data_IF_917121215082
#
_entry.id   IF_917121215082
#
_cell.length_a   1.000
_cell.length_b   1.000
_cell.length_c   1.000
_cell.angle_alpha   90.00
_cell.angle_beta   90.00
_cell.angle_gamma   90.00
#
_symmetry.space_group_name_H-M   'P 1'
#
loop_
_entity.id
_entity.type
_entity.pdbx_description
1 polymer ?
#
# COMPACT_ATOMS: atom_id res chain seq x y z
N UNK A 1 22.97 -5.40 -24.57
CA UNK A 1 21.98 -5.07 -23.42
C UNK A 1 21.22 -3.94 -23.99
N UNK A 2 19.88 -4.39 -23.70
CA UNK A 2 19.15 -3.18 -23.77
C UNK A 2 18.55 -2.60 -22.86
N UNK A 3 18.31 -1.54 -21.97
CA UNK A 3 17.63 -0.87 -21.26
C UNK A 3 16.10 -0.39 -21.40
N UNK A 4 15.12 -0.51 -20.95
CA UNK A 4 13.78 -0.66 -21.02
C UNK A 4 13.59 0.39 -19.65
N UNK A 5 13.09 1.24 -19.63
CA UNK A 5 12.68 2.39 -18.91
C UNK A 5 10.75 2.54 -18.78
N UNK A 6 10.23 2.56 -17.67
CA UNK A 6 8.17 2.52 -18.01
C UNK A 6 8.01 2.79 -16.66
N UNK A 7 7.08 3.21 -16.57
CA UNK A 7 5.77 3.50 -15.31
C UNK A 7 4.74 2.57 -14.86
N UNK A 8 5.29 2.21 -13.68
CA UNK A 8 4.14 1.29 -12.80
C UNK A 8 3.10 2.64 -12.15
N UNK A 9 1.61 2.29 -12.36
CA UNK A 9 0.85 3.11 -11.58
C UNK A 9 -0.20 2.54 -10.75
N UNK A 10 -0.35 2.66 -9.57
CA UNK A 10 -1.30 2.19 -8.83
C UNK A 10 -1.81 2.84 -8.36
N UNK A 11 -3.18 3.32 -8.75
CA UNK A 11 -4.33 4.02 -7.79
C UNK A 11 -5.16 3.38 -6.97
N UNK A 12 -4.94 4.74 -5.89
CA UNK A 12 -4.95 4.24 -4.33
C UNK A 12 -6.25 5.11 -3.74
N UNK A 13 -7.26 4.73 -3.15
CA UNK A 13 -7.99 5.92 -2.60
C UNK A 13 -8.37 5.53 -1.32
N UNK A 14 -8.42 6.38 -0.16
CA UNK A 14 -8.32 6.57 1.23
C UNK A 14 -9.23 7.27 2.05
N UNK A 15 -10.20 6.93 3.22
CA UNK A 15 -11.11 7.86 3.84
C UNK A 15 -10.20 8.09 4.72
N UNK A 16 -10.57 9.51 5.13
CA UNK A 16 -10.11 10.62 6.35
C UNK A 16 -10.80 11.18 6.99
N UNK A 17 -11.08 11.60 7.71
CA UNK A 17 -11.54 12.07 8.77
C UNK A 17 -11.53 13.44 8.90
N UNK A 18 -12.73 14.77 8.45
CA UNK A 18 -12.36 16.58 8.42
C UNK A 18 -12.14 16.77 10.01
N UNK A 19 -11.20 17.68 9.59
CA UNK A 19 -11.03 18.17 10.87
C UNK A 19 -9.31 18.37 11.50
N UNK A 20 -8.35 17.98 11.36
CA UNK A 20 -6.87 18.07 11.57
C UNK A 20 -6.15 18.43 10.55
N UNK A 21 -5.53 19.31 10.63
CA UNK A 21 -4.52 20.19 9.84
C UNK A 21 -3.60 18.98 9.22
N UNK A 22 -3.43 17.75 9.34
CA UNK A 22 -2.72 16.60 9.30
C UNK A 22 -3.21 15.69 8.67
N UNK A 23 -4.11 15.89 8.30
CA UNK A 23 -5.11 14.65 7.58
C UNK A 23 -4.33 13.99 6.15
N UNK A 24 -3.53 14.53 5.66
CA UNK A 24 -3.04 13.74 4.36
C UNK A 24 -1.65 12.52 4.88
N UNK A 25 -1.11 13.23 6.43
CA UNK A 25 -0.02 12.39 6.83
C UNK A 25 -0.16 11.57 7.78
N UNK A 26 -1.77 11.41 8.23
CA UNK A 26 -2.21 10.33 9.26
C UNK A 26 -2.89 9.61 8.14
N UNK A 27 -3.28 9.99 6.94
CA UNK A 27 -3.86 8.78 5.43
C UNK A 27 -2.45 7.67 5.22
N UNK A 28 -1.30 8.57 5.22
CA UNK A 28 -0.05 8.01 4.92
C UNK A 28 0.57 7.22 6.11
N UNK A 29 0.36 7.49 7.74
CA UNK A 29 0.29 6.53 8.35
C UNK A 29 0.29 5.06 7.99
N UNK A 30 1.48 4.33 8.23
CA UNK A 30 1.66 3.17 7.74
C UNK A 30 1.89 2.89 6.39
N UNK A 31 2.19 3.78 5.96
CA UNK A 31 3.11 3.78 4.25
C UNK A 31 4.32 3.39 5.01
N UNK A 32 5.13 2.83 5.81
CA UNK A 32 6.28 2.50 6.71
C UNK A 32 7.41 2.49 5.95
N UNK A 33 8.57 2.92 5.66
CA UNK A 33 9.80 2.58 5.00
C UNK A 33 10.31 1.08 5.01
N UNK A 34 9.72 0.01 6.07
CA UNK A 34 9.82 -1.43 5.41
C UNK A 34 8.84 -1.64 4.53
N UNK A 35 6.98 -1.26 4.08
CA UNK A 35 6.72 -1.55 3.46
C UNK A 35 7.12 -1.52 1.91
N UNK A 36 7.39 -0.07 1.96
CA UNK A 36 8.41 0.61 0.42
C UNK A 36 9.31 -0.22 0.61
N UNK A 37 10.33 -0.72 1.13
CA UNK A 37 11.69 -1.24 1.28
C UNK A 37 11.42 -2.67 0.63
N UNK A 38 10.23 -3.31 1.09
CA UNK A 38 9.21 -4.41 0.60
C UNK A 38 9.31 -4.92 -1.51
N UNK A 39 8.16 -3.68 -1.38
CA UNK A 39 7.91 -3.51 -2.81
C UNK A 39 9.39 -3.37 -3.50
N UNK A 40 10.15 -3.04 -3.34
CA UNK A 40 11.31 -2.63 -4.04
C UNK A 40 12.45 -3.82 -4.27
N UNK A 41 12.54 -4.75 -3.15
CA UNK A 41 13.05 -5.69 -3.22
C UNK A 41 12.51 -6.97 -4.35
N UNK A 42 10.53 -6.64 -4.30
CA UNK A 42 9.85 -7.38 -4.76
C UNK A 42 10.38 -7.52 -6.76
N UNK A 43 10.56 -5.86 -6.81
CA UNK A 43 10.55 -5.29 -8.32
C UNK A 43 12.53 -5.64 -8.12
N UNK A 44 13.17 -5.47 -7.82
CA UNK A 44 14.77 -5.92 -7.85
C UNK A 44 14.56 -7.44 -7.85
N UNK A 45 13.89 -8.47 -7.23
CA UNK A 45 14.27 -9.92 -7.66
C UNK A 45 13.77 -10.33 -9.47
N UNK A 46 13.29 -8.84 -9.66
CA UNK A 46 12.81 -9.50 -11.15
C UNK A 46 13.79 -8.66 -12.10
N UNK A 47 14.84 -7.76 -12.00
CA UNK A 47 15.37 -7.10 -12.19
C UNK A 47 14.86 -5.61 -12.89
N UNK A 48 14.01 -5.17 -12.10
CA UNK A 48 13.52 -3.78 -11.91
C UNK A 48 14.14 -3.20 -11.06
N UNK A 49 14.65 -1.86 -11.36
CA UNK A 49 15.41 -0.92 -10.17
C UNK A 49 14.66 0.06 -10.47
N UNK A 50 13.95 0.10 -8.66
CA UNK A 50 13.27 1.30 -8.42
C UNK A 50 14.10 2.38 -7.37
N UNK A 51 13.89 3.55 -7.70
CA UNK A 51 15.12 4.39 -7.57
C UNK A 51 13.90 5.23 -5.90
N UNK A 52 12.59 5.39 -6.20
CA UNK A 52 12.02 6.41 -5.52
C UNK A 52 10.45 5.36 -5.35
N UNK A 53 9.58 5.64 -4.58
CA UNK A 53 8.21 5.37 -4.87
C UNK A 53 7.32 6.45 -4.14
N UNK A 54 6.78 7.69 -4.81
CA UNK A 54 6.27 8.26 -4.22
C UNK A 54 4.64 8.07 -4.16
N UNK A 55 3.50 8.73 -3.42
CA UNK A 55 2.70 8.59 -3.20
C UNK A 55 1.57 10.15 -3.25
N UNK A 56 0.81 10.38 -3.90
CA UNK A 56 0.00 11.14 -3.88
C UNK A 56 -1.44 11.44 -3.66
N UNK A 57 -1.78 12.22 -2.44
CA UNK A 57 -3.28 12.22 -2.28
C UNK A 57 -3.67 13.37 -2.51
N UNK A 58 -4.80 13.54 -3.11
CA UNK A 58 -5.74 14.68 -3.95
C UNK A 58 -7.11 14.33 -2.88
N UNK A 59 -7.43 15.41 -2.17
CA UNK A 59 -8.67 15.25 -1.96
C UNK A 59 -9.52 15.47 -2.81
N UNK A 60 -10.92 14.60 -2.70
CA UNK A 60 -11.69 14.55 -4.25
C UNK A 60 -13.21 14.97 -3.43
N UNK A 61 -13.43 15.58 -2.25
CA UNK A 61 -14.40 16.45 -1.98
C UNK A 61 -15.27 15.04 -0.69
N UNK A 62 -16.21 15.83 -0.29
CA UNK A 62 -17.14 14.94 0.23
C UNK A 62 -18.02 13.57 -1.07
N UNK A 63 -17.67 12.41 0.25
CA UNK A 63 -17.64 11.31 -0.48
C UNK A 63 -19.03 10.34 0.32
N UNK A 64 -19.88 10.02 -0.86
CA UNK A 64 -21.45 9.46 -0.38
C UNK A 64 -21.35 8.37 0.66
N UNK A 65 -22.41 7.62 1.47
CA UNK A 65 -22.29 6.74 2.44
C UNK A 65 -22.11 5.70 1.72
N UNK A 66 -22.53 5.25 0.91
CA UNK A 66 -22.31 4.13 -0.01
C UNK A 66 -20.60 3.47 0.15
N UNK A 67 -19.82 4.47 -0.58
CA UNK A 67 -18.99 4.64 -1.03
C UNK A 67 -18.45 4.53 0.35
N UNK A 68 -19.08 5.09 1.70
CA UNK A 68 -17.96 5.03 3.11
C UNK A 68 -18.10 3.92 3.32
N UNK A 69 -19.68 2.93 3.02
CA UNK A 69 -19.58 1.52 3.99
C UNK A 69 -18.93 0.45 3.09
N UNK A 70 -18.59 0.96 1.68
CA UNK A 70 -18.06 0.05 0.62
C UNK A 70 -16.74 0.00 1.19
N UNK A 71 -15.93 0.90 1.48
CA UNK A 71 -14.64 1.04 2.08
C UNK A 71 -14.37 0.64 3.46
N UNK A 72 -15.29 0.48 4.39
CA UNK A 72 -15.21 0.15 5.67
C UNK A 72 -15.48 -1.39 5.63
N UNK A 73 -16.08 -1.62 4.85
CA UNK A 73 -16.34 -3.46 4.72
C UNK A 73 -14.93 -3.80 3.82
N UNK A 74 -14.04 -3.43 3.06
CA UNK A 74 -12.99 -3.80 2.30
C UNK A 74 -12.13 -3.31 3.42
N UNK A 75 -11.71 -3.04 4.30
CA UNK A 75 -10.75 -2.37 5.08
C UNK A 75 -11.14 -3.48 6.30
N UNK A 76 -12.71 -3.87 7.52
CA UNK A 76 -12.71 -4.61 7.87
C UNK A 76 -12.43 -6.36 7.62
N UNK A 77 -12.56 -6.05 5.87
CA UNK A 77 -11.74 -7.67 5.42
C UNK A 77 -10.38 -7.56 5.80
N UNK A 78 -10.00 -6.77 4.61
CA UNK A 78 -8.19 -6.50 5.00
C UNK A 78 -7.89 -6.99 6.24
N UNK A 79 -8.21 -6.21 7.26
CA UNK A 79 -8.00 -6.21 8.86
C UNK A 79 -8.09 -7.98 9.34
N UNK A 80 -8.65 -8.71 8.89
CA UNK A 80 -9.17 -10.10 9.03
C UNK A 80 -8.07 -10.96 8.30
N UNK A 81 -7.92 -10.70 7.48
CA UNK A 81 -7.01 -11.30 6.27
C UNK A 81 -5.27 -11.11 6.44
N UNK A 82 -4.99 -10.28 7.08
CA UNK A 82 -3.82 -9.52 6.29
C UNK A 82 -2.43 -10.30 7.84
N UNK A 83 -3.22 -10.74 8.60
CA UNK A 83 -2.69 -12.09 9.35
C UNK A 83 -2.28 -12.92 8.59
N UNK A 84 -3.25 -13.89 7.53
CA UNK A 84 -2.31 -14.60 6.25
C UNK A 84 -1.43 -14.28 5.25
N UNK A 85 -1.21 -13.10 5.16
CA UNK A 85 -0.16 -12.42 4.53
C UNK A 85 1.28 -12.27 5.08
N UNK A 86 1.19 -12.14 6.45
CA UNK A 86 2.45 -11.99 7.40
C UNK A 86 2.57 -13.70 7.49
N UNK A 87 1.92 -14.15 7.95
CA UNK A 87 2.25 -15.76 8.01
C UNK A 87 2.55 -16.31 6.75
N UNK A 88 2.35 -16.11 5.65
CA UNK A 88 2.47 -16.79 4.44
C UNK A 88 4.04 -16.13 3.96
N UNK A 89 4.49 -14.90 4.81
CA UNK A 89 5.53 -15.01 4.95
C UNK A 89 7.03 -15.52 5.75
N UNK A 90 6.18 -16.03 6.93
CA UNK A 90 7.32 -16.93 7.73
C UNK A 90 7.17 -18.10 7.52
N UNK A 91 6.14 -18.55 6.55
CA UNK A 91 5.84 -20.23 6.78
C UNK A 91 7.21 -21.08 5.46
N UNK A 92 8.17 -19.82 4.88
CA UNK A 92 8.95 -19.91 3.94
C UNK A 92 10.31 -19.83 4.52
N UNK A 93 10.35 -19.13 5.59
CA UNK A 93 11.66 -19.03 7.00
C UNK A 93 11.82 -20.29 7.09
N UNK A 94 10.37 -20.90 7.48
CA UNK A 94 10.89 -22.49 8.74
C UNK A 94 10.97 -23.91 7.81
N UNK A 95 11.41 -23.65 6.34
CA UNK A 95 12.10 -24.84 5.32
C UNK A 95 13.69 -24.23 5.15
N UNK A 96 14.34 -24.15 6.38
CA UNK A 96 15.71 -24.53 6.05
C UNK A 96 15.95 -25.71 6.43
N UNK A 97 16.10 -26.72 5.64
CA UNK A 97 16.86 -27.98 5.34
C UNK A 97 17.93 -27.80 4.72
#
# INVERSE_FOLDING_TARGET
MNQFEGQVVIDVSTLVETGTDDMQNKAHENFSYGVMNEIMLILANKGYITESISMDLKDNGVVNENLVEHHQSVINKANKDIGWVYNKSNIHTTRLD
#
